data_IF_868637023930
#
_entry.id   IF_868637023930
#
_cell.length_a   1.000
_cell.length_b   1.000
_cell.length_c   1.000
_cell.angle_alpha   90.00
_cell.angle_beta   90.00
_cell.angle_gamma   90.00
#
_symmetry.space_group_name_H-M   'P 1'
#
loop_
_entity.id
_entity.type
_entity.pdbx_description
1 polymer ?
#
# COMPACT_ATOMS: atom_id res chain seq x y z
N UNK A 1 -26.10 -39.69 44.05
CA UNK A 1 -25.29 -39.87 45.30
C UNK A 1 -23.94 -38.99 45.62
N UNK A 2 -23.39 -38.30 46.58
CA UNK A 2 -24.06 -37.66 46.90
C UNK A 2 -23.22 -35.98 47.39
N UNK A 3 -23.57 -35.22 47.03
CA UNK A 3 -23.97 -34.16 48.10
C UNK A 3 -22.81 -34.04 48.70
N UNK A 4 -22.09 -32.71 48.94
CA UNK A 4 -22.02 -31.49 50.13
C UNK A 4 -21.29 -30.16 49.42
N UNK A 5 -22.36 -29.30 49.27
CA UNK A 5 -22.35 -27.41 49.43
C UNK A 5 -21.58 -27.55 50.90
N UNK A 6 -20.97 -26.22 51.66
CA UNK A 6 -21.03 -25.18 52.55
C UNK A 6 -19.90 -24.26 52.65
N UNK A 7 -20.47 -22.80 52.72
CA UNK A 7 -20.48 -21.65 53.73
C UNK A 7 -18.58 -21.54 53.73
N UNK A 8 -18.38 -20.54 53.98
CA UNK A 8 -19.17 -19.04 54.46
C UNK A 8 -17.80 -17.87 54.28
N UNK A 9 -17.91 -16.52 53.84
CA UNK A 9 -18.98 -15.47 54.71
C UNK A 9 -18.32 -14.26 54.48
N UNK A 10 -19.63 -13.03 54.50
CA UNK A 10 -19.30 -11.35 54.33
C UNK A 10 -18.23 -11.32 56.13
N UNK A 11 -17.53 -10.27 55.72
CA UNK A 11 -17.91 -8.93 56.95
C UNK A 11 -18.17 -7.37 56.07
N UNK A 12 -18.95 -7.22 56.44
CA UNK A 12 -19.06 -5.19 56.03
C UNK A 12 -18.79 -5.05 57.30
N UNK A 13 -18.08 -3.78 57.32
CA UNK A 13 -18.51 -2.05 58.18
C UNK A 13 -17.34 -0.83 57.92
N UNK A 14 -16.92 0.27 58.15
CA UNK A 14 -17.90 1.39 58.04
C UNK A 14 -17.07 2.57 58.87
N UNK A 15 -17.20 3.62 58.01
CA UNK A 15 -16.99 4.83 58.85
C UNK A 15 -15.88 5.34 59.70
N UNK A 16 -15.08 6.21 59.90
CA UNK A 16 -15.68 7.55 60.60
C UNK A 16 -14.86 8.77 60.45
N UNK A 17 -15.27 10.07 59.60
CA UNK A 17 -14.83 11.15 59.75
C UNK A 17 -14.58 11.67 61.19
N UNK A 18 -13.58 12.88 60.83
CA UNK A 18 -13.32 13.68 61.90
C UNK A 18 -13.01 15.46 61.28
N UNK A 19 -13.81 15.93 61.16
CA UNK A 19 -13.33 17.67 61.13
C UNK A 19 -12.37 18.38 61.93
N UNK A 20 -11.66 19.34 61.59
CA UNK A 20 -11.84 20.69 61.71
C UNK A 20 -10.93 21.47 61.94
N UNK A 21 -10.42 23.41 61.62
CA UNK A 21 -10.99 24.26 61.05
C UNK A 21 -10.06 25.36 60.88
N UNK A 22 -10.21 26.26 60.31
CA UNK A 22 -10.05 27.75 59.96
C UNK A 22 -8.61 27.69 59.26
N UNK A 23 -8.11 29.26 58.64
CA UNK A 23 -8.61 30.20 58.49
C UNK A 23 -7.77 30.88 57.07
N UNK A 24 -8.73 31.64 56.38
CA UNK A 24 -8.38 33.20 55.68
C UNK A 24 -7.58 33.05 54.67
N UNK A 25 -7.24 33.15 52.82
CA UNK A 25 -8.72 34.32 52.56
C UNK A 25 -8.23 34.62 51.20
N UNK A 26 -8.51 34.83 50.29
CA UNK A 26 -7.93 35.82 49.13
C UNK A 26 -9.26 35.63 48.13
N UNK A 27 -9.76 36.80 47.31
CA UNK A 27 -10.24 36.80 46.37
C UNK A 27 -9.60 36.57 44.90
N UNK A 28 -10.41 36.18 44.31
CA UNK A 28 -10.26 36.65 42.67
C UNK A 28 -11.06 35.35 41.51
N UNK A 29 -12.09 35.94 40.96
CA UNK A 29 -12.86 35.34 39.52
C UNK A 29 -12.30 34.18 38.91
N UNK A 30 -13.32 33.26 39.31
CA UNK A 30 -13.36 32.02 38.40
C UNK A 30 -13.13 32.49 36.92
N UNK A 31 -12.15 31.76 35.53
CA UNK A 31 -12.28 32.15 34.92
C UNK A 31 -12.94 31.38 33.72
N UNK A 32 -13.85 32.00 33.40
CA UNK A 32 -14.73 31.60 32.42
C UNK A 32 -14.13 30.27 31.27
N UNK A 33 -14.46 29.28 30.75
CA UNK A 33 -13.81 28.67 30.09
C UNK A 33 -13.37 28.99 28.46
N UNK A 34 -12.42 29.23 28.34
CA UNK A 34 -11.95 29.27 26.89
C UNK A 34 -12.35 28.25 26.16
N UNK A 35 -13.36 28.90 25.06
CA UNK A 35 -13.14 27.79 23.95
C UNK A 35 -12.33 27.36 23.40
N UNK A 36 -12.21 25.84 22.96
CA UNK A 36 -10.95 25.53 23.00
C UNK A 36 -10.65 25.78 21.49
N UNK A 37 -9.94 26.59 20.82
CA UNK A 37 -9.47 27.34 19.67
C UNK A 37 -9.14 25.85 18.95
N UNK A 38 -9.85 24.98 17.96
CA UNK A 38 -10.34 24.42 16.84
C UNK A 38 -8.91 25.02 16.08
N UNK A 39 -7.61 24.15 16.46
CA UNK A 39 -6.24 24.59 15.55
C UNK A 39 -6.30 23.56 14.48
N UNK A 40 -6.92 23.70 13.89
CA UNK A 40 -6.70 23.77 11.99
C UNK A 40 -5.20 23.82 11.97
N UNK A 41 -4.16 24.00 12.54
CA UNK A 41 -2.89 24.59 12.02
C UNK A 41 -2.42 23.79 10.51
N UNK A 42 -2.37 24.67 9.51
CA UNK A 42 -2.45 23.80 7.82
C UNK A 42 -0.80 23.21 8.51
N UNK A 43 -0.94 21.72 8.03
CA UNK A 43 0.06 20.85 7.92
C UNK A 43 1.16 21.83 7.11
N UNK A 44 1.94 22.13 7.13
CA UNK A 44 3.57 23.24 6.99
C UNK A 44 3.94 21.88 6.16
N UNK A 45 4.21 22.71 4.35
CA UNK A 45 4.35 21.97 3.35
C UNK A 45 6.21 21.19 3.70
N UNK A 46 5.78 19.93 3.34
CA UNK A 46 7.83 19.20 3.65
C UNK A 46 8.47 20.29 2.78
N UNK A 47 9.84 21.14 2.77
CA UNK A 47 10.39 21.78 2.33
C UNK A 47 10.95 21.05 1.82
N UNK A 48 11.22 20.73 0.38
CA UNK A 48 12.12 19.83 -0.42
C UNK A 48 13.24 20.29 -1.10
N UNK A 49 14.23 20.13 -0.93
CA UNK A 49 15.70 20.67 -1.97
C UNK A 49 16.22 19.76 -2.37
N UNK A 50 16.45 19.58 -3.42
CA UNK A 50 17.38 19.05 -4.72
C UNK A 50 18.84 19.53 -3.96
N UNK A 51 19.85 18.74 -3.91
CA UNK A 51 21.31 18.98 -3.85
C UNK A 51 21.70 17.65 -5.02
N UNK A 52 22.41 18.24 -6.15
CA UNK A 52 22.84 17.59 -7.14
C UNK A 52 24.49 17.15 -7.19
N UNK A 53 25.10 16.19 -7.04
CA UNK A 53 26.40 16.11 -7.12
C UNK A 53 26.80 15.29 -8.44
N UNK A 54 27.31 15.62 -9.55
CA UNK A 54 28.25 15.50 -10.59
C UNK A 54 29.50 14.71 -10.68
N UNK A 55 29.53 13.49 -10.64
CA UNK A 55 31.07 12.40 -10.81
C UNK A 55 31.37 12.75 -11.91
N UNK A 56 32.86 13.56 -12.45
CA UNK A 56 33.51 13.60 -12.93
C UNK A 56 34.95 12.79 -13.31
N UNK A 57 35.32 12.61 -14.22
CA UNK A 57 36.76 12.01 -14.53
C UNK A 57 37.70 13.38 -14.34
N UNK A 58 39.16 12.81 -14.26
CA UNK A 58 40.76 14.08 -14.47
C UNK A 58 40.75 14.54 -15.66
N UNK A 59 40.08 13.89 -16.87
CA UNK A 59 40.29 14.21 -17.96
C UNK A 59 39.66 15.34 -18.67
N UNK A 60 40.48 16.35 -19.63
CA UNK A 60 40.31 17.70 -19.86
C UNK A 60 39.02 17.70 -20.81
N UNK A 61 38.46 16.47 -21.50
CA UNK A 61 36.96 16.55 -21.49
C UNK A 61 35.89 16.66 -21.21
N UNK A 62 36.20 15.86 -19.65
CA UNK A 62 35.26 16.44 -18.74
C UNK A 62 34.67 17.77 -17.78
N UNK A 63 35.81 18.58 -18.28
CA UNK A 63 35.80 19.44 -17.64
C UNK A 63 34.79 20.55 -18.71
N UNK A 64 35.03 20.13 -19.73
CA UNK A 64 34.06 21.04 -20.88
C UNK A 64 33.16 20.96 -20.76
N UNK A 65 32.76 19.54 -20.67
CA UNK A 65 31.70 18.69 -20.15
C UNK A 65 30.67 19.64 -19.30
N UNK A 66 31.33 19.75 -17.88
CA UNK A 66 30.78 19.57 -16.69
C UNK A 66 30.41 21.32 -16.52
N UNK A 67 31.44 22.40 -17.38
CA UNK A 67 30.62 23.59 -17.83
C UNK A 67 29.43 23.73 -18.44
N UNK A 68 28.96 22.91 -19.58
CA UNK A 68 28.06 22.63 -20.21
C UNK A 68 26.85 23.03 -19.42
N UNK A 69 27.23 21.51 -18.93
CA UNK A 69 26.36 21.00 -17.58
C UNK A 69 25.88 21.97 -16.60
N UNK A 70 26.61 22.39 -16.10
CA UNK A 70 26.62 23.27 -15.46
C UNK A 70 25.60 24.44 -15.34
N UNK A 71 25.53 25.50 -17.09
CA UNK A 71 25.05 26.06 -17.29
C UNK A 71 23.43 25.91 -17.47
N UNK A 72 23.05 25.02 -18.00
CA UNK A 72 21.75 23.73 -17.96
C UNK A 72 21.23 24.28 -17.20
N UNK A 73 21.92 23.33 -16.09
CA UNK A 73 21.12 23.09 -14.34
C UNK A 73 20.85 24.28 -13.64
N UNK A 74 21.84 25.81 -14.10
CA UNK A 74 21.44 26.96 -13.39
C UNK A 74 20.11 27.40 -14.20
N UNK A 75 19.96 27.38 -15.64
CA UNK A 75 18.93 27.91 -16.13
C UNK A 75 17.55 26.87 -15.55
N UNK A 76 18.07 25.63 -15.47
CA UNK A 76 16.86 24.55 -14.57
C UNK A 76 16.38 25.36 -13.25
N UNK A 77 17.37 26.59 -12.53
CA UNK A 77 17.05 26.82 -11.40
C UNK A 77 17.70 25.78 -10.08
N UNK A 78 18.74 24.91 -10.73
CA UNK A 78 19.50 23.99 -9.83
C UNK A 78 21.05 24.36 -9.88
N UNK A 79 21.80 23.68 -8.59
CA UNK A 79 22.92 24.40 -8.16
C UNK A 79 23.64 22.89 -8.17
N UNK A 80 24.10 22.52 -9.26
CA UNK A 80 25.22 21.32 -9.25
C UNK A 80 26.76 21.58 -9.14
N UNK A 81 27.21 20.39 -7.99
CA UNK A 81 28.33 20.41 -7.69
C UNK A 81 29.01 19.24 -8.57
N UNK A 82 30.18 19.69 -9.25
CA UNK A 82 31.10 18.94 -9.91
C UNK A 82 32.36 18.16 -8.98
N UNK A 83 32.68 16.87 -8.84
CA UNK A 83 33.41 16.48 -8.66
C UNK A 83 33.81 14.97 -8.42
N UNK A 84 35.38 15.25 -7.83
CA UNK A 84 35.64 13.17 -9.05
C UNK A 84 34.96 12.36 -7.46
N UNK A 85 35.05 11.41 -8.38
CA UNK A 85 33.87 10.00 -7.24
C UNK A 85 35.36 9.57 -6.09
N UNK A 86 34.48 9.17 -4.87
CA UNK A 86 34.88 8.38 -3.61
C UNK A 86 35.66 7.35 -4.31
N UNK A 87 36.17 6.19 -3.91
CA UNK A 87 36.97 5.09 -3.64
C UNK A 87 35.71 4.32 -3.78
N UNK A 88 35.29 3.70 -4.54
CA UNK A 88 33.39 3.22 -4.12
C UNK A 88 32.36 3.50 -4.20
N UNK A 89 32.86 4.49 -4.98
CA UNK A 89 31.73 5.85 -4.59
C UNK A 89 30.73 5.44 -6.16
N UNK A 90 29.14 5.00 -5.30
CA UNK A 90 28.41 4.73 -6.51
C UNK A 90 27.09 5.89 -6.49
N UNK A 91 26.50 5.57 -8.09
CA UNK A 91 25.45 6.99 -8.57
C UNK A 91 24.23 6.59 -7.63
N UNK A 92 23.55 7.52 -6.88
CA UNK A 92 22.27 7.13 -5.91
C UNK A 92 21.13 8.27 -6.28
N UNK A 93 19.96 8.07 -6.01
CA UNK A 93 19.28 9.44 -5.29
C UNK A 93 18.44 8.56 -3.85
N UNK A 94 18.70 9.34 -3.03
CA UNK A 94 18.22 9.25 -1.76
C UNK A 94 17.88 10.63 -1.06
N UNK A 95 17.03 10.31 0.11
CA UNK A 95 16.68 11.62 0.95
C UNK A 95 17.12 11.37 2.04
N UNK A 96 17.70 12.62 2.26
CA UNK A 96 18.40 12.87 3.63
C UNK A 96 17.42 13.69 4.46
N UNK A 97 17.10 13.20 5.66
CA UNK A 97 15.65 13.98 6.51
C UNK A 97 17.00 14.79 7.24
N UNK A 98 16.11 15.89 7.35
CA UNK A 98 17.30 17.24 8.69
C UNK A 98 16.00 17.43 8.93
N UNK A 99 15.31 17.37 10.66
CA UNK A 99 14.37 18.13 11.40
C UNK A 99 13.17 17.72 9.90
N UNK A 100 12.83 18.90 10.34
CA UNK A 100 11.40 19.12 9.03
C UNK A 100 11.63 19.40 7.96
N UNK A 101 13.13 19.33 7.27
CA UNK A 101 13.21 19.55 5.95
C UNK A 101 13.87 17.71 5.51
N UNK A 102 13.54 17.88 4.25
CA UNK A 102 14.30 16.81 3.29
C UNK A 102 15.14 17.33 2.23
N UNK A 103 16.17 16.46 2.23
CA UNK A 103 16.87 17.02 0.46
C UNK A 103 16.99 15.73 0.35
N UNK A 104 16.61 15.92 -0.96
CA UNK A 104 16.95 14.70 -2.34
C UNK A 104 18.23 15.03 -2.73
N UNK A 105 18.61 14.37 -1.69
CA UNK A 105 20.63 14.04 -2.73
C UNK A 105 20.66 13.35 -3.97
N UNK A 106 21.09 13.73 -4.88
CA UNK A 106 21.24 12.92 -6.29
C UNK A 106 22.74 12.88 -6.71
N UNK A 107 23.29 12.04 -6.70
CA UNK A 107 24.57 11.45 -7.04
C UNK A 107 24.69 10.97 -8.56
N UNK A 108 24.83 11.72 -9.49
CA UNK A 108 25.42 11.20 -10.79
C UNK A 108 26.52 11.58 -11.74
N UNK A 109 25.95 10.08 -12.41
CA UNK A 109 28.16 9.95 -13.32
C UNK A 109 28.13 10.34 -14.76
N UNK A 110 29.01 11.58 -14.82
CA UNK A 110 29.63 11.57 -16.45
C UNK A 110 29.91 10.82 -17.36
N UNK A 111 29.53 10.45 -18.17
CA UNK A 111 30.24 9.17 -19.05
C UNK A 111 31.10 10.09 -20.11
N UNK A 112 31.87 9.50 -20.66
CA UNK A 112 33.16 10.01 -21.80
C UNK A 112 32.00 10.74 -22.80
N UNK A 113 31.39 10.12 -23.39
CA UNK A 113 30.35 10.79 -24.24
C UNK A 113 29.77 12.69 -23.71
N UNK A 114 29.62 12.64 -22.69
CA UNK A 114 29.17 13.93 -21.92
C UNK A 114 27.74 13.65 -21.19
N UNK A 115 27.22 12.46 -21.77
CA UNK A 115 26.06 12.62 -20.97
C UNK A 115 26.07 12.11 -19.11
N UNK A 116 24.67 12.41 -18.83
CA UNK A 116 25.27 11.77 -17.32
C UNK A 116 23.63 11.13 -17.36
N UNK A 117 24.32 10.07 -15.85
CA UNK A 117 23.04 9.41 -15.23
C UNK A 117 22.91 9.42 -14.02
N UNK A 118 21.18 9.45 -14.22
CA UNK A 118 20.23 9.14 -12.67
C UNK A 118 19.64 8.22 -12.59
N UNK A 119 19.99 7.27 -11.53
CA UNK A 119 19.49 6.01 -11.41
C UNK A 119 19.83 5.56 -12.74
N UNK A 120 18.99 4.72 -13.30
CA UNK A 120 19.35 4.10 -14.51
C UNK A 120 18.82 4.53 -16.20
N UNK A 121 18.78 5.88 -15.86
CA UNK A 121 18.34 7.05 -16.96
C UNK A 121 19.50 7.52 -17.37
N UNK A 122 19.28 7.96 -18.55
CA UNK A 122 20.54 8.62 -19.57
C UNK A 122 20.16 9.40 -19.98
N UNK A 123 20.63 10.78 -19.87
CA UNK A 123 20.61 12.15 -20.31
C UNK A 123 21.64 12.75 -21.16
N UNK A 124 21.27 13.47 -22.12
CA UNK A 124 22.12 13.99 -22.90
C UNK A 124 21.96 15.75 -22.89
N UNK A 125 22.72 16.42 -23.32
CA UNK A 125 22.32 17.71 -23.51
C UNK A 125 21.27 18.45 -23.91
N UNK A 126 20.79 17.59 -24.82
CA UNK A 126 19.57 17.76 -25.49
C UNK A 126 18.11 17.24 -24.64
N UNK A 127 17.92 17.07 -24.32
CA UNK A 127 17.32 15.75 -23.51
C UNK A 127 16.63 16.93 -21.78
N UNK A 128 17.06 18.20 -21.99
CA UNK A 128 16.80 19.81 -21.03
C UNK A 128 15.37 19.58 -20.72
N UNK A 129 14.34 19.67 -21.12
CA UNK A 129 12.82 19.51 -20.82
C UNK A 129 12.74 18.06 -20.23
N UNK A 130 13.21 16.78 -20.30
CA UNK A 130 13.03 15.51 -19.94
C UNK A 130 13.59 15.77 -18.82
N UNK A 131 14.81 16.21 -18.15
CA UNK A 131 15.52 16.53 -17.22
C UNK A 131 14.90 17.00 -16.04
N UNK A 132 14.65 18.11 -16.60
CA UNK A 132 13.69 19.40 -15.90
C UNK A 132 12.33 18.32 -15.21
N UNK A 133 11.73 17.88 -15.77
CA UNK A 133 10.82 16.73 -15.86
C UNK A 133 11.14 16.30 -14.28
N UNK A 134 12.26 14.93 -14.42
CA UNK A 134 12.70 14.22 -13.86
C UNK A 134 13.57 14.94 -12.42
N UNK A 135 13.76 16.22 -12.38
CA UNK A 135 14.34 16.57 -11.25
C UNK A 135 13.38 17.48 -10.46
N UNK A 136 12.35 18.33 -10.97
CA UNK A 136 10.90 18.27 -10.86
C UNK A 136 9.86 17.23 -10.03
N UNK A 137 10.36 16.32 -10.25
CA UNK A 137 9.70 15.15 -10.00
C UNK A 137 10.22 14.28 -8.54
N UNK A 138 11.41 14.44 -8.66
CA UNK A 138 12.60 14.20 -7.68
C UNK A 138 12.42 15.01 -6.39
N UNK A 139 12.42 16.73 -6.61
CA UNK A 139 12.03 18.12 -6.03
C UNK A 139 10.67 17.43 -5.36
N UNK A 140 9.59 16.95 -6.07
CA UNK A 140 8.05 17.23 -5.26
C UNK A 140 7.87 16.05 -4.48
N UNK A 141 8.64 15.03 -5.02
CA UNK A 141 7.95 13.45 -4.74
C UNK A 141 9.10 13.29 -3.80
N UNK A 142 10.57 13.19 -4.09
CA UNK A 142 11.50 12.42 -3.56
C UNK A 142 11.85 11.20 -4.64
N UNK A 143 12.97 10.80 -3.94
CA UNK A 143 14.24 10.11 -4.15
C UNK A 143 13.70 8.85 -4.83
N UNK A 144 12.29 8.25 -4.58
CA UNK A 144 11.41 7.34 -5.57
C UNK A 144 10.33 7.76 -6.28
N UNK A 145 10.46 9.32 -6.46
CA UNK A 145 9.86 9.84 -7.75
C UNK A 145 8.24 9.81 -7.66
N UNK A 146 7.48 10.14 -8.63
CA UNK A 146 6.23 10.27 -8.21
C UNK A 146 5.08 8.84 -8.09
N UNK A 147 4.09 8.69 -7.13
CA UNK A 147 3.35 7.51 -6.40
C UNK A 147 3.17 7.10 -7.78
N UNK A 148 2.64 8.05 -8.48
CA UNK A 148 1.48 6.82 -9.34
C UNK A 148 2.19 6.09 -10.21
N UNK A 149 3.06 5.89 -10.52
CA UNK A 149 4.17 5.51 -11.83
C UNK A 149 5.54 4.36 -10.89
N UNK A 150 5.87 4.64 -9.76
CA UNK A 150 6.54 3.94 -9.09
C UNK A 150 6.40 2.76 -8.29
N UNK A 151 6.14 1.13 -8.28
CA UNK A 151 5.61 0.54 -7.39
C UNK A 151 5.87 0.67 -6.11
N UNK A 152 7.01 1.74 -5.37
CA UNK A 152 7.29 1.92 -4.51
C UNK A 152 6.74 3.11 -3.76
N UNK A 153 6.41 3.41 -4.53
CA UNK A 153 5.56 5.15 -4.10
C UNK A 153 6.03 6.19 -3.45
N UNK A 154 7.43 6.12 -4.42
CA UNK A 154 8.62 7.21 -3.63
C UNK A 154 9.55 6.88 -2.46
N UNK A 155 9.18 5.67 -2.03
CA UNK A 155 10.23 5.14 -0.64
C UNK A 155 10.95 4.13 -1.60
N UNK A 156 12.43 4.46 -0.57
CA UNK A 156 13.34 2.88 -1.05
C UNK A 156 12.88 1.69 -0.16
N UNK A 157 13.47 0.31 -0.90
CA UNK A 157 12.89 -0.49 0.21
C UNK A 157 12.97 -0.45 1.19
N UNK A 158 13.87 -0.33 1.56
CA UNK A 158 14.41 -0.53 3.49
C UNK A 158 12.58 0.12 4.17
N UNK A 159 12.55 1.56 3.55
CA UNK A 159 11.02 1.96 3.82
C UNK A 159 9.51 1.70 3.10
N UNK A 160 9.71 0.85 2.36
CA UNK A 160 8.51 -0.42 2.12
C UNK A 160 8.29 -0.79 3.23
N UNK A 161 9.87 -1.89 3.08
CA UNK A 161 9.94 -3.06 4.25
C UNK A 161 9.32 -2.93 5.63
N UNK A 162 9.39 -1.30 6.12
CA UNK A 162 9.20 -1.02 7.54
C UNK A 162 7.26 -0.60 7.69
N UNK A 163 7.00 -0.11 6.26
CA UNK A 163 5.12 -0.09 6.10
C UNK A 163 5.03 -1.14 6.02
N UNK A 164 5.64 -2.29 5.19
CA UNK A 164 4.61 -3.60 5.30
C UNK A 164 4.59 -4.46 6.50
N UNK A 165 5.96 -3.91 7.49
CA UNK A 165 5.97 -4.50 8.55
C UNK A 165 5.07 -3.88 9.28
N UNK A 166 4.47 -2.73 9.80
CA UNK A 166 3.60 -2.10 10.18
C UNK A 166 2.21 -2.32 10.10
N UNK A 167 2.25 -2.60 8.36
CA UNK A 167 1.21 -3.18 8.23
C UNK A 167 0.52 -4.89 8.42
N UNK A 168 1.59 -5.49 8.31
CA UNK A 168 1.51 -7.13 8.81
C UNK A 168 0.57 -7.31 9.33
N UNK A 169 0.34 -6.35 10.93
CA UNK A 169 0.00 -7.17 12.06
C UNK A 169 -1.85 -7.47 11.47
N UNK A 170 -2.06 -8.62 12.52
CA UNK A 170 -3.28 -9.29 11.77
C UNK A 170 -4.49 -8.61 12.49
N UNK A 171 -5.25 -8.71 10.97
CA UNK A 171 -6.82 -8.19 11.38
C UNK A 171 -7.46 -9.51 12.38
N UNK A 172 -8.47 -8.83 13.87
CA UNK A 172 -8.43 -9.91 14.89
C UNK A 172 -9.93 -10.36 14.91
N UNK A 173 -11.14 -9.47 13.78
CA UNK A 173 -12.56 -9.17 14.10
C UNK A 173 -12.87 -9.17 12.57
N UNK A 174 -14.41 -9.67 12.49
CA UNK A 174 -14.99 -9.49 11.20
C UNK A 174 -15.11 -8.32 10.58
N UNK A 175 -15.18 -7.66 9.65
CA UNK A 175 -15.48 -6.18 9.29
C UNK A 175 -16.78 -6.34 8.60
N UNK A 176 -17.68 -5.37 9.19
CA UNK A 176 -18.76 -5.22 8.51
C UNK A 176 -18.90 -3.74 7.34
N UNK A 177 -19.09 -3.79 6.08
CA UNK A 177 -19.27 -2.98 4.84
C UNK A 177 -20.22 -2.04 5.08
N UNK A 178 -20.38 -1.10 5.86
CA UNK A 178 -21.34 -0.14 5.94
C UNK A 178 -20.78 1.33 5.11
N UNK A 179 -19.53 1.37 5.69
CA UNK A 179 -19.16 2.90 4.57
C UNK A 179 -17.54 2.61 4.27
N UNK A 180 -16.96 3.07 3.98
CA UNK A 180 -15.29 2.85 3.44
C UNK A 180 -14.56 3.02 4.51
N UNK A 181 -15.10 4.43 5.57
CA UNK A 181 -14.23 4.73 6.49
C UNK A 181 -14.25 4.22 7.76
N UNK A 182 -15.67 3.61 7.81
CA UNK A 182 -16.23 2.75 8.81
C UNK A 182 -15.37 1.38 9.04
N UNK A 183 -15.63 0.54 8.02
CA UNK A 183 -14.91 -0.57 7.67
C UNK A 183 -13.05 -0.78 7.66
N UNK A 184 -12.81 0.60 7.12
CA UNK A 184 -11.33 1.02 7.51
C UNK A 184 -11.00 0.61 8.77
N UNK A 185 -11.67 2.02 9.35
CA UNK A 185 -11.38 2.66 11.06
C UNK A 185 -11.43 0.99 11.98
N UNK A 186 -12.90 -0.04 11.58
CA UNK A 186 -13.29 -1.35 12.60
C UNK A 186 -11.75 -1.99 12.17
N UNK A 187 -11.15 -1.78 11.18
CA UNK A 187 -9.93 -2.78 11.17
C UNK A 187 -8.68 -2.85 12.07
N UNK A 188 -8.73 -1.46 13.26
CA UNK A 188 -8.25 -1.21 14.06
C UNK A 188 -6.61 -1.15 13.44
N UNK A 189 -6.73 0.66 12.75
CA UNK A 189 -5.17 1.15 12.09
C UNK A 189 -3.83 0.71 13.34
N UNK A 190 -2.86 0.55 12.98
CA UNK A 190 -1.49 0.49 13.78
C UNK A 190 -1.74 1.64 14.06
N UNK A 191 -0.35 2.03 15.30
CA UNK A 191 -0.26 3.26 15.80
C UNK A 191 0.89 3.68 14.67
N UNK A 192 0.08 5.41 14.39
CA UNK A 192 1.08 6.11 13.73
C UNK A 192 0.85 5.55 12.10
N UNK A 193 -0.22 5.00 12.11
CA UNK A 193 -0.80 4.80 10.72
C UNK A 193 -1.61 5.95 10.41
N UNK A 194 -2.37 7.14 9.34
CA UNK A 194 -2.97 7.56 9.44
C UNK A 194 -3.80 7.65 8.14
N UNK A 195 -5.06 7.93 7.87
CA UNK A 195 -5.72 8.31 7.11
C UNK A 195 -6.15 9.58 6.06
N UNK A 196 -6.08 9.80 4.80
CA UNK A 196 -6.63 11.00 3.98
C UNK A 196 -7.40 10.55 3.03
N UNK A 197 -8.30 10.98 2.92
CA UNK A 197 -9.45 10.69 1.45
C UNK A 197 -8.72 11.94 0.69
N UNK A 198 -8.11 11.68 -0.79
CA UNK A 198 -8.16 12.25 -2.00
C UNK A 198 -9.69 12.76 -2.29
N UNK A 199 -9.79 14.16 -2.87
CA UNK A 199 -10.69 14.15 -3.25
C UNK A 199 -11.74 13.55 -4.49
N UNK A 200 -11.16 12.77 -5.42
CA UNK A 200 -11.66 11.87 -5.74
C UNK A 200 -12.24 10.18 -5.33
N UNK A 201 -11.85 10.48 -4.24
CA UNK A 201 -12.24 9.38 -3.18
C UNK A 201 -13.15 9.43 -2.22
N UNK A 202 -13.57 11.09 -1.87
CA UNK A 202 -14.51 11.32 -1.30
C UNK A 202 -15.26 10.90 -1.88
N UNK A 203 -15.40 11.54 -3.02
CA UNK A 203 -16.65 11.70 -4.09
C UNK A 203 -17.22 10.04 -4.19
N UNK A 204 -16.32 8.98 -4.71
CA UNK A 204 -16.20 8.04 -4.27
C UNK A 204 -17.09 6.93 -3.12
N UNK A 205 -16.42 7.34 -2.05
CA UNK A 205 -16.87 7.14 -0.89
C UNK A 205 -18.24 7.22 -0.91
N UNK A 206 -18.75 8.59 -0.98
CA UNK A 206 -20.53 8.84 -1.26
C UNK A 206 -21.03 7.90 -2.45
N UNK A 207 -20.74 7.24 -2.93
CA UNK A 207 -21.36 6.26 -3.73
C UNK A 207 -21.44 5.23 -2.58
N UNK A 208 -22.73 4.29 -3.03
CA UNK A 208 -23.35 2.82 -2.73
C UNK A 208 -22.23 1.58 -2.99
N UNK A 209 -22.00 0.83 -2.25
CA UNK A 209 -20.80 -0.39 -2.75
C UNK A 209 -22.24 -1.30 -3.76
N UNK A 210 -21.83 -1.95 -4.60
CA UNK A 210 -22.97 -2.67 -5.68
C UNK A 210 -23.52 -3.62 -4.50
N UNK A 211 -24.83 -3.85 -4.97
CA UNK A 211 -25.19 -4.95 -4.18
C UNK A 211 -25.03 -6.55 -4.53
N UNK A 212 -23.55 -6.63 -5.35
CA UNK A 212 -22.96 -8.16 -5.33
C UNK A 212 -22.09 -8.20 -4.31
N UNK A 213 -21.16 -6.95 -3.55
CA UNK A 213 -20.34 -7.04 -2.42
C UNK A 213 -21.08 -7.33 -1.46
N UNK A 214 -20.50 -8.21 -0.70
CA UNK A 214 -21.09 -8.98 0.69
C UNK A 214 -21.39 -7.68 1.78
N UNK A 215 -21.82 -8.11 2.46
CA UNK A 215 -21.91 -6.85 4.14
C UNK A 215 -21.25 -6.90 4.91
N UNK A 216 -20.43 -8.49 5.08
CA UNK A 216 -19.25 -8.36 5.42
C UNK A 216 -18.13 -9.29 5.06
N UNK A 217 -17.17 -9.02 5.97
CA UNK A 217 -15.57 -9.81 4.94
C UNK A 217 -15.24 -10.22 6.06
N UNK A 218 -14.77 -11.80 6.25
CA UNK A 218 -13.90 -12.67 7.45
C UNK A 218 -12.58 -12.47 7.30
N UNK A 219 -12.15 -11.00 7.55
CA UNK A 219 -10.45 -11.26 6.74
C UNK A 219 -9.70 -11.40 8.63
N UNK A 220 -10.10 -12.27 9.45
CA UNK A 220 -9.76 -12.84 10.53
C UNK A 220 -8.23 -13.42 10.26
N UNK A 221 -7.01 -13.10 10.82
CA UNK A 221 -5.88 -13.11 10.09
C UNK A 221 -5.30 -12.79 9.23
N UNK A 222 -5.68 -12.42 8.49
CA UNK A 222 -5.14 -11.67 7.18
C UNK A 222 -4.65 -10.22 7.66
N UNK A 223 -3.00 -9.51 7.40
CA UNK A 223 -2.08 -8.51 7.23
C UNK A 223 -3.79 -7.53 7.42
N UNK A 224 -3.33 -6.48 7.94
CA UNK A 224 -3.93 -5.62 8.14
C UNK A 224 -3.86 -4.11 6.81
N UNK A 225 -2.75 -4.51 6.19
CA UNK A 225 -2.53 -3.95 4.68
C UNK A 225 -3.58 -4.92 3.89
N UNK A 226 -3.55 -5.41 3.62
CA UNK A 226 -4.15 -6.40 2.66
C UNK A 226 -5.30 -6.39 2.74
N UNK A 227 -5.91 -6.41 4.13
CA UNK A 227 -7.52 -6.03 4.51
C UNK A 227 -7.90 -4.82 4.38
N UNK A 228 -7.38 -3.95 4.54
CA UNK A 228 -7.67 -2.33 4.28
C UNK A 228 -7.70 -2.72 2.67
N UNK A 229 -6.57 -3.11 1.75
CA UNK A 229 -6.83 -3.24 0.23
C UNK A 229 -8.41 -3.91 -0.06
N UNK A 230 -8.48 -5.09 0.70
CA UNK A 230 -9.24 -5.91 0.44
C UNK A 230 -11.17 -4.74 0.82
N UNK A 231 -11.00 -4.36 2.00
CA UNK A 231 -12.24 -3.55 2.03
C UNK A 231 -12.54 -2.23 1.16
N UNK A 232 -10.99 -1.58 0.88
CA UNK A 232 -11.41 -0.58 -0.21
C UNK A 232 -11.88 -0.76 -1.86
N UNK A 233 -11.23 -2.24 -1.86
CA UNK A 233 -11.82 -2.99 -3.36
C UNK A 233 -13.06 -3.00 -3.77
N UNK A 234 -13.98 -3.31 -2.17
CA UNK A 234 -15.20 -3.28 -2.46
C UNK A 234 -15.93 -1.91 -2.92
N UNK A 235 -15.18 -1.16 -2.65
CA UNK A 235 -16.11 0.66 -3.34
C UNK A 235 -15.13 1.07 -4.33
N UNK A 236 -14.39 0.47 -4.96
CA UNK A 236 -13.63 0.68 -6.01
C UNK A 236 -12.16 1.76 -5.40
N UNK A 237 -12.37 1.80 -4.49
CA UNK A 237 -10.75 2.41 -3.71
C UNK A 237 -9.76 1.92 -3.89
N UNK A 238 -8.96 2.52 -3.64
CA UNK A 238 -7.69 1.83 -2.66
C UNK A 238 -6.71 2.67 -1.98
N UNK A 239 -5.52 2.16 -1.78
CA UNK A 239 -4.74 3.49 -1.09
C UNK A 239 -3.21 3.80 -1.36
N UNK A 240 -2.31 4.15 -1.25
CA UNK A 240 -0.80 4.69 -1.09
C UNK A 240 -0.28 5.28 -0.13
N UNK A 241 0.85 4.33 0.54
CA UNK A 241 1.82 5.02 1.50
C UNK A 241 2.53 6.08 0.92
N UNK A 242 2.47 7.24 2.02
CA UNK A 242 3.34 7.90 1.95
C UNK A 242 4.32 7.42 3.62
N UNK A 243 5.31 8.37 3.54
CA UNK A 243 5.69 8.08 4.57
C UNK A 243 6.07 9.55 5.03
N UNK A 244 5.63 9.96 6.21
CA UNK A 244 5.73 11.10 6.90
C UNK A 244 7.22 10.88 7.97
N UNK A 245 7.38 10.05 8.61
CA UNK A 245 8.54 10.09 9.61
C UNK A 245 8.52 8.69 9.96
N UNK A 246 9.77 8.36 10.33
CA UNK A 246 9.93 6.72 11.01
C UNK A 246 9.05 5.93 11.98
N UNK A 247 8.35 5.27 11.18
CA UNK A 247 7.25 4.11 12.05
C UNK A 247 6.06 4.99 11.74
N UNK A 248 6.02 6.35 10.99
CA UNK A 248 4.89 7.21 10.79
C UNK A 248 4.17 7.38 9.60
N UNK A 249 3.12 7.12 9.17
CA UNK A 249 2.60 6.55 7.93
C UNK A 249 1.56 7.41 7.75
N UNK A 250 1.03 7.91 6.77
CA UNK A 250 -0.02 8.34 6.01
C UNK A 250 -0.69 7.21 5.12
N UNK A 251 -1.74 6.47 5.21
CA UNK A 251 -2.45 5.86 3.89
C UNK A 251 -3.15 6.81 3.35
N UNK A 252 -3.02 7.43 1.98
CA UNK A 252 -3.59 8.59 1.13
C UNK A 252 -4.79 7.29 0.35
N UNK A 253 -5.98 7.55 0.79
CA UNK A 253 -7.24 6.77 -0.31
C UNK A 253 -7.40 7.19 -1.45
N UNK A 254 -7.73 6.86 -2.53
CA UNK A 254 -7.58 7.25 -3.87
C UNK A 254 -8.84 6.12 -4.56
N UNK A 255 -9.42 6.79 -5.66
CA UNK A 255 -10.26 5.94 -5.91
C UNK A 255 -9.71 5.33 -7.56
N UNK A 256 -9.88 3.94 -7.53
CA UNK A 256 -9.77 2.69 -8.72
C UNK A 256 -8.60 1.85 -7.82
N UNK A 257 -7.54 1.00 -8.73
CA UNK A 257 -7.32 -0.07 -8.01
C UNK A 257 -6.11 -0.41 -8.54
N UNK A 258 -5.68 -1.69 -9.05
CA UNK A 258 -4.21 -2.24 -9.57
C UNK A 258 -4.04 -1.65 -10.78
N UNK A 259 -4.91 -1.12 -11.75
CA UNK A 259 -4.76 -0.36 -12.76
C UNK A 259 -4.11 1.11 -12.19
N UNK A 260 -4.04 1.79 -10.92
CA UNK A 260 -4.05 3.00 -10.46
C UNK A 260 -2.51 2.69 -9.64
N UNK A 261 -1.83 1.76 -9.84
CA UNK A 261 -1.01 1.84 -9.10
C UNK A 261 -1.02 2.04 -7.30
N UNK A 262 -2.40 1.60 -7.08
CA UNK A 262 -2.75 1.50 -5.91
C UNK A 262 -1.53 0.61 -5.07
N UNK A 263 -1.76 0.34 -3.36
CA UNK A 263 -1.70 -1.24 -2.74
C UNK A 263 -2.43 -2.22 -2.71
N UNK A 264 -1.71 -3.11 -3.63
CA UNK A 264 -2.29 -3.89 -3.96
C UNK A 264 -2.85 -4.80 -3.02
N UNK A 265 -3.80 -5.48 -3.20
CA UNK A 265 -5.47 -6.63 -2.17
C UNK A 265 -4.02 -7.35 -1.37
N UNK A 266 -3.12 -7.82 -2.40
CA UNK A 266 -1.65 -8.63 -1.89
C UNK A 266 -0.75 -8.92 -2.93
N UNK A 267 0.13 -9.47 -2.30
CA UNK A 267 1.52 -9.71 -3.21
C UNK A 267 1.77 -10.98 -3.96
N UNK A 268 2.81 -10.38 -4.62
CA UNK A 268 3.02 -12.09 -6.05
C UNK A 268 3.62 -12.69 -4.75
N UNK A 269 3.92 -13.80 -4.63
CA UNK A 269 4.37 -15.13 -3.67
C UNK A 269 6.04 -15.09 -4.23
N UNK A 270 7.24 -15.13 -2.92
CA UNK A 270 8.67 -15.08 -3.76
C UNK A 270 8.99 -16.37 -4.49
N UNK A 271 8.27 -17.23 -4.19
CA UNK A 271 8.05 -18.62 -4.37
C UNK A 271 7.20 -19.57 -5.37
N UNK A 272 7.33 -19.98 -6.05
CA UNK A 272 6.19 -20.70 -7.29
C UNK A 272 5.12 -21.11 -6.34
N UNK A 273 4.02 -20.61 -7.19
CA UNK A 273 2.34 -21.39 -6.38
C UNK A 273 2.66 -23.14 -6.27
N UNK A 274 3.43 -23.70 -7.16
CA UNK A 274 3.34 -25.12 -7.21
C UNK A 274 4.22 -25.67 -5.43
N UNK A 275 5.45 -24.71 -5.21
CA UNK A 275 5.86 -25.14 -4.08
C UNK A 275 5.03 -24.85 -2.76
N UNK A 276 4.39 -23.46 -2.93
CA UNK A 276 3.70 -23.10 -1.32
C UNK A 276 2.64 -23.76 -1.11
N UNK A 277 1.61 -24.04 -2.67
CA UNK A 277 0.53 -24.43 -2.53
C UNK A 277 0.19 -25.67 -3.39
N UNK A 278 0.58 -26.25 -3.95
CA UNK A 278 0.88 -27.83 -4.52
C UNK A 278 -0.43 -28.13 -4.99
N UNK A 279 -1.72 -28.22 -3.60
CA UNK A 279 -2.92 -28.41 -3.99
C UNK A 279 -3.66 -27.99 -5.88
N UNK A 280 -2.87 -26.46 -6.08
CA UNK A 280 -3.12 -25.89 -7.05
C UNK A 280 -2.96 -26.51 -8.43
N UNK A 281 -1.93 -27.52 -8.33
CA UNK A 281 -1.85 -28.47 -9.22
C UNK A 281 -2.70 -29.49 -9.63
N UNK A 282 -2.91 -29.86 -8.59
CA UNK A 282 -3.37 -31.76 -8.26
C UNK A 282 -4.81 -31.16 -8.78
N UNK A 283 -4.87 -32.52 -9.93
CA UNK A 283 -6.19 -32.77 -10.62
C UNK A 283 -7.45 -33.05 -9.74
N UNK A 284 -8.55 -32.37 -9.78
CA UNK A 284 -9.33 -33.02 -9.24
C UNK A 284 -10.88 -33.42 -9.88
N UNK A 285 -11.64 -34.13 -9.38
CA UNK A 285 -12.52 -34.71 -10.50
C UNK A 285 -13.77 -33.25 -10.23
N UNK A 286 -14.19 -32.59 -11.87
CA UNK A 286 -14.99 -31.47 -12.09
C UNK A 286 -15.73 -31.71 -13.12
N UNK A 287 -16.86 -32.52 -12.75
CA UNK A 287 -18.21 -32.54 -13.48
C UNK A 287 -19.21 -31.61 -13.33
N UNK A 288 -19.31 -30.54 -14.10
CA UNK A 288 -20.12 -29.33 -13.74
C UNK A 288 -20.95 -28.92 -15.14
N UNK A 289 -22.27 -28.90 -14.66
CA UNK A 289 -22.87 -28.14 -15.85
C UNK A 289 -23.66 -26.95 -15.10
N UNK A 290 -23.19 -25.89 -16.46
CA UNK A 290 -24.11 -24.69 -15.61
C UNK A 290 -23.77 -24.07 -14.48
N UNK A 291 -22.68 -24.50 -14.05
CA UNK A 291 -22.71 -24.00 -12.44
C UNK A 291 -22.20 -22.72 -12.04
N UNK A 292 -22.42 -21.86 -11.22
CA UNK A 292 -22.38 -20.30 -10.86
C UNK A 292 -20.74 -20.50 -10.74
N UNK A 293 -19.78 -19.55 -10.68
CA UNK A 293 -18.50 -19.09 -10.96
C UNK A 293 -18.37 -18.82 -9.25
N UNK A 294 -19.30 -18.17 -9.00
CA UNK A 294 -19.06 -18.20 -6.87
C UNK A 294 -19.13 -19.37 -6.17
N UNK A 295 -20.18 -20.54 -6.78
CA UNK A 295 -19.91 -21.91 -6.01
C UNK A 295 -18.64 -22.61 -6.54
N UNK A 296 -18.29 -22.27 -7.70
CA UNK A 296 -16.98 -22.98 -8.11
C UNK A 296 -15.94 -22.31 -7.37
N UNK A 297 -16.02 -21.36 -7.39
CA UNK A 297 -14.51 -20.70 -6.36
C UNK A 297 -15.03 -21.24 -4.58
N UNK A 298 -15.99 -21.45 -4.60
CA UNK A 298 -15.97 -22.03 -2.88
C UNK A 298 -16.10 -23.65 -2.46
N UNK A 299 -16.02 -24.37 -3.66
CA UNK A 299 -15.29 -25.72 -4.39
C UNK A 299 -13.69 -25.69 -3.74
N UNK A 300 -13.31 -24.17 -5.09
CA UNK A 300 -11.71 -24.35 -4.96
C UNK A 300 -11.11 -23.51 -3.54
N UNK A 301 -11.84 -23.13 -2.93
CA UNK A 301 -11.72 -22.42 -1.57
C UNK A 301 -10.91 -23.72 -0.43
N UNK A 302 -11.98 -24.59 -0.51
CA UNK A 302 -12.07 -25.73 0.26
C UNK A 302 -11.36 -26.46 0.10
N UNK A 303 -10.99 -26.93 -1.05
CA UNK A 303 -9.68 -27.68 -1.64
C UNK A 303 -8.49 -27.80 -1.26
N UNK A 304 -8.25 -25.24 -1.74
CA UNK A 304 -6.87 -25.17 -1.54
C UNK A 304 -6.88 -24.60 -0.18
N UNK A 305 -7.62 -24.65 1.01
CA UNK A 305 -7.74 -24.44 2.04
C UNK A 305 -7.31 -23.14 2.56
N UNK A 306 -7.47 -21.86 1.06
CA UNK A 306 -7.11 -20.74 1.55
C UNK A 306 -8.90 -19.68 1.01
N UNK A 307 -8.43 -18.27 1.61
CA UNK A 307 -10.04 -18.16 1.75
C UNK A 307 -10.31 -17.26 0.50
N UNK A 308 -11.45 -16.89 -0.60
CA UNK A 308 -11.63 -16.17 -1.79
C UNK A 308 -11.98 -15.04 -1.17
N UNK A 309 -11.41 -13.69 -1.83
CA UNK A 309 -12.41 -12.62 -1.94
C UNK A 309 -11.87 -12.07 -3.44
N UNK A 310 -13.41 -11.27 -3.59
CA UNK A 310 -13.48 -10.95 -4.71
C UNK A 310 -13.27 -9.22 -4.95
N UNK A 311 -13.31 -8.33 -5.85
CA UNK A 311 -13.63 -6.63 -6.24
C UNK A 311 -14.84 -6.76 -6.36
N UNK A 312 -16.00 -6.60 -5.51
CA UNK A 312 -16.53 -6.03 -6.17
C UNK A 312 -17.48 -5.54 -7.09
N UNK A 313 -16.65 -4.04 -6.76
CA UNK A 313 -16.97 -2.60 -7.59
C UNK A 313 -16.55 -3.18 -8.95
N UNK A 314 -15.16 -3.55 -8.99
CA UNK A 314 -14.29 -3.64 -10.88
C UNK A 314 -15.19 -4.71 -11.36
N UNK A 315 -15.91 -5.60 -10.54
CA UNK A 315 -16.67 -6.51 -11.39
C UNK A 315 -18.12 -6.30 -11.82
N UNK A 316 -18.81 -5.51 -10.50
CA UNK A 316 -19.81 -5.10 -11.13
C UNK A 316 -19.55 -3.90 -12.08
N UNK A 317 -18.92 -2.82 -12.11
CA UNK A 317 -18.72 -2.02 -13.64
C UNK A 317 -18.39 -2.46 -14.26
N UNK A 318 -17.65 -3.95 -14.57
CA UNK A 318 -17.28 -4.52 -16.33
C UNK A 318 -19.21 -5.26 -16.55
N UNK A 319 -20.06 -5.38 -15.32
CA UNK A 319 -21.46 -5.99 -15.51
C UNK A 319 -21.23 -7.49 -15.50
N UNK A 320 -20.36 -7.79 -14.69
CA UNK A 320 -19.95 -9.38 -14.33
C UNK A 320 -20.60 -9.28 -12.76
N UNK A 321 -21.19 -10.31 -12.64
CA UNK A 321 -21.72 -11.18 -11.06
C UNK A 321 -21.60 -12.42 -10.92
N UNK A 322 -20.56 -12.81 -9.86
CA UNK A 322 -19.89 -14.14 -10.30
C UNK A 322 -21.05 -15.01 -9.93
N UNK A 323 -22.37 -14.66 -8.98
CA UNK A 323 -23.55 -15.19 -8.45
C UNK A 323 -24.11 -16.09 -9.81
N UNK A 324 -24.49 -14.66 -11.22
CA UNK A 324 -24.68 -14.85 -11.90
C UNK A 324 -24.27 -15.38 -13.20
N UNK A 325 -22.99 -15.86 -13.21
CA UNK A 325 -22.17 -16.22 -14.28
C UNK A 325 -21.80 -17.70 -14.24
N UNK A 326 -22.26 -18.70 -15.19
CA UNK A 326 -22.23 -19.90 -15.53
C UNK A 326 -20.80 -20.81 -16.13
N UNK A 327 -20.56 -21.63 -15.43
CA UNK A 327 -19.49 -22.20 -16.51
C UNK A 327 -19.88 -23.75 -16.39
N UNK A 328 -19.44 -24.42 -17.58
CA UNK A 328 -20.07 -26.09 -17.57
C UNK A 328 -18.55 -26.40 -18.12
N UNK A 329 -17.69 -27.78 -17.74
CA UNK A 329 -17.15 -28.60 -18.12
C UNK A 329 -17.53 -30.05 -17.60
N UNK A 330 -17.29 -31.04 -19.11
CA UNK A 330 -17.30 -32.12 -18.79
C UNK A 330 -15.90 -33.00 -18.71
N UNK A 331 -15.09 -32.75 -18.42
CA UNK A 331 -13.87 -33.26 -17.91
C UNK A 331 -13.71 -33.87 -17.14
N UNK A 332 -12.85 -35.02 -16.82
CA UNK A 332 -13.43 -36.15 -15.64
C UNK A 332 -12.48 -35.44 -14.54
N UNK A 333 -11.39 -35.06 -14.65
CA UNK A 333 -10.06 -34.50 -13.97
C UNK A 333 -9.64 -33.01 -14.44
N UNK A 334 -8.83 -31.67 -13.43
CA UNK A 334 -9.04 -31.00 -13.70
C UNK A 334 -7.87 -29.98 -12.52
N UNK A 335 -6.65 -29.37 -12.72
CA UNK A 335 -6.16 -28.92 -11.75
C UNK A 335 -7.08 -27.42 -11.26
N UNK A 336 -7.03 -27.07 -10.44
CA UNK A 336 -7.70 -25.56 -9.73
C UNK A 336 -6.95 -24.75 -10.80
N UNK A 337 -5.47 -24.84 -10.82
CA UNK A 337 -5.29 -24.23 -11.94
C UNK A 337 -5.57 -23.72 -12.96
N UNK A 338 -5.63 -25.08 -14.05
CA UNK A 338 -6.43 -24.90 -14.79
C UNK A 338 -7.81 -24.70 -14.91
N UNK A 339 -8.34 -24.47 -14.16
CA UNK A 339 -9.81 -24.45 -14.03
C UNK A 339 -10.12 -22.61 -14.16
N UNK A 340 -8.97 -22.09 -13.00
CA UNK A 340 -9.71 -20.96 -12.94
C UNK A 340 -9.00 -19.81 -14.36
N UNK A 341 -7.90 -20.72 -14.92
CA UNK A 341 -7.33 -19.88 -16.01
C UNK A 341 -8.72 -20.41 -17.13
N UNK A 342 -9.32 -21.33 -17.33
CA UNK A 342 -10.72 -21.86 -18.33
C UNK A 342 -12.02 -20.84 -18.33
N UNK A 343 -11.65 -20.73 -16.56
CA UNK A 343 -13.02 -19.37 -16.23
C UNK A 343 -12.54 -18.35 -17.05
N UNK A 344 -11.21 -18.19 -16.16
CA UNK A 344 -11.06 -16.73 -16.65
C UNK A 344 -11.11 -16.08 -17.85
N UNK A 345 -10.22 -17.02 -19.06
CA UNK A 345 -10.36 -16.84 -20.22
C UNK A 345 -11.64 -16.90 -20.91
N UNK A 346 -12.57 -17.38 -20.54
CA UNK A 346 -13.92 -17.92 -21.18
C UNK A 346 -14.67 -16.62 -20.75
N UNK A 347 -14.78 -16.30 -19.41
CA UNK A 347 -15.41 -15.25 -18.58
C UNK A 347 -14.60 -13.40 -18.71
N UNK A 348 -13.48 -13.66 -19.15
CA UNK A 348 -12.93 -12.48 -18.97
C UNK A 348 -12.68 -11.93 -17.45
N UNK A 349 -12.39 -12.88 -16.74
CA UNK A 349 -12.42 -12.87 -14.96
C UNK A 349 -10.38 -13.12 -15.00
N UNK A 350 -10.26 -12.64 -13.84
CA UNK A 350 -8.96 -12.64 -13.24
C UNK A 350 -8.88 -13.38 -11.79
N UNK A 351 -8.15 -14.12 -12.00
CA UNK A 351 -8.13 -15.49 -10.62
C UNK A 351 -6.01 -15.37 -10.48
N UNK A 352 -5.96 -14.64 -9.47
CA UNK A 352 -4.88 -14.61 -8.73
C UNK A 352 -4.70 -15.02 -6.99
N UNK A 353 -3.64 -16.31 -6.86
CA UNK A 353 -3.12 -16.54 -5.67
C UNK A 353 -2.18 -15.77 -4.89
N UNK A 354 -2.39 -14.98 -4.31
CA UNK A 354 -1.91 -13.51 -3.74
C UNK A 354 -1.84 -13.70 -1.97
N UNK A 355 -0.32 -13.45 -1.42
CA UNK A 355 -0.32 -13.59 -0.40
C UNK A 355 -0.02 -12.41 0.44
N UNK A 356 -0.63 -12.06 1.47
CA UNK A 356 -0.99 -10.86 2.57
C UNK A 356 0.95 -10.21 2.79
N UNK A 357 0.66 -9.66 3.47
CA UNK A 357 2.17 -8.67 4.61
C UNK A 357 2.97 -9.68 5.43
N UNK A 358 1.56 -10.74 5.54
CA UNK A 358 2.10 -11.59 6.84
C UNK A 358 1.97 -12.98 6.33
N UNK A 359 2.03 -13.23 5.53
CA UNK A 359 2.54 -14.58 4.63
C UNK A 359 1.37 -15.67 4.30
N UNK A 360 0.09 -15.31 4.51
CA UNK A 360 -1.02 -15.80 4.13
C UNK A 360 -1.58 -15.86 2.66
N UNK A 361 -1.91 -16.86 2.56
CA UNK A 361 -2.21 -17.05 1.29
C UNK A 361 -3.40 -17.04 0.97
N UNK A 362 -4.51 -16.25 0.09
CA UNK A 362 -5.77 -16.13 -0.18
C UNK A 362 -6.06 -15.98 -1.91
N UNK A 363 -7.10 -16.25 -2.40
CA UNK A 363 -7.40 -16.23 -3.93
C UNK A 363 -8.00 -14.97 -4.18
N UNK A 364 -7.78 -14.33 -5.11
CA UNK A 364 -8.82 -13.61 -5.51
C UNK A 364 -9.38 -12.99 -6.68
N UNK A 365 -9.96 -12.62 -6.68
CA UNK A 365 -10.89 -12.74 -8.11
C UNK A 365 -11.79 -11.14 -8.57
N UNK A 366 -11.08 -10.96 -9.70
CA UNK A 366 -11.38 -9.22 -10.15
C UNK A 366 -11.32 -9.92 -11.76
N UNK A 367 -11.36 -8.78 -12.28
CA UNK A 367 -11.15 -8.50 -13.73
C UNK A 367 -10.21 -9.08 -14.65
N UNK A 368 -10.20 -9.68 -15.79
CA UNK A 368 -9.27 -9.59 -16.88
C UNK A 368 -8.02 -8.30 -16.80
N UNK A 369 -8.12 -7.43 -16.92
CA UNK A 369 -7.53 -6.35 -16.75
C UNK A 369 -7.05 -6.15 -15.19
N UNK A 370 -7.57 -5.61 -14.42
CA UNK A 370 -6.87 -5.65 -12.98
C UNK A 370 -5.83 -6.84 -12.42
N UNK A 371 -6.51 -8.28 -12.78
CA UNK A 371 -5.65 -9.18 -12.69
C UNK A 371 -3.78 -9.06 -13.81
N UNK A 372 -4.72 -8.72 -15.14
CA UNK A 372 -3.31 -8.44 -15.84
C UNK A 372 -2.76 -7.23 -15.53
N UNK A 373 -2.60 -6.23 -14.96
CA UNK A 373 -1.77 -5.07 -14.15
C UNK A 373 -1.42 -5.54 -13.15
N UNK A 374 -1.89 -6.22 -12.09
CA UNK A 374 -1.60 -6.42 -11.09
C UNK A 374 0.12 -7.44 -11.49
N UNK A 375 -0.51 -8.58 -12.42
CA UNK A 375 0.69 -9.43 -13.45
C UNK A 375 1.97 -8.66 -14.05
N UNK A 376 1.44 -7.90 -14.47
CA UNK A 376 2.10 -6.72 -15.06
C UNK A 376 3.31 -5.71 -14.23
N UNK A 377 2.67 -5.59 -13.06
CA UNK A 377 3.36 -4.59 -12.04
C UNK A 377 4.39 -5.72 -11.45
N UNK A 378 4.58 -6.27 -11.28
CA UNK A 378 5.26 -7.82 -10.49
C UNK A 378 5.91 -9.12 -11.79
N UNK A 379 6.14 -8.53 -12.67
CA UNK A 379 6.46 -9.33 -13.82
C UNK A 379 8.35 -8.96 -13.88
N UNK A 380 8.56 -7.52 -13.32
CA UNK A 380 9.99 -7.41 -13.17
C UNK A 380 10.78 -7.74 -12.05
N UNK A 381 9.82 -8.18 -11.28
CA UNK A 381 10.27 -8.78 -9.80
C UNK A 381 10.73 -9.95 -9.98
N UNK A 382 12.20 -9.57 -10.66
CA UNK A 382 12.90 -11.42 -10.57
C UNK A 382 13.11 -11.83 -9.29
N UNK A 383 12.45 -13.02 -8.68
CA UNK A 383 12.55 -13.35 -7.30
C UNK A 383 13.67 -12.72 -6.94
N UNK A 384 13.44 -11.76 -6.29
CA UNK A 384 14.59 -11.57 -5.20
C UNK A 384 15.42 -12.69 -3.96
N UNK A 385 15.70 -14.20 -5.10
CA UNK A 385 16.30 -14.89 -4.31
C UNK A 385 17.99 -14.64 -3.76
N UNK A 386 17.95 -14.77 -2.58
CA UNK A 386 19.44 -14.84 -2.17
C UNK A 386 20.64 -13.95 -2.55
#
# INVERSE_FOLDING_TARGET
MCSKQHLSGWWILTLALCFSPVAYGQSDSAPKPTPETDSTEPERPVIRTVELDILIQSAPNYRVKAQEWGRLLQELGYAPKFRQPKPGEEIRVEDIVQGDRVTVHIVCGMSSDGSIRIGRQKFTLTDSNKLRIVLDELRDYGSGGPPQRNPTWGMTEKQLLEVMKVLSEPVTEVVHLESPLVAVESLGLPEGVKLTFADAARERALGRRPESAPEELDLKGCSKGSGIAIVLAQYGLGFRPQRIAANRFELQIDAGGETNNLWPTGWKTQETVAKILPAYLKSIPVDVEDAEVSALLAVVSERLKIPVFNSSFELASAGKNLEELTYSRSEKKIAPSRLLTSIGDKLQLGFDVRVDEGGKLFLWATTAEESAAFRARFAHVKQLTE
#
